data_IF_809835147904
#
_entry.id   IF_809835147904
#
_cell.length_a   1.000
_cell.length_b   1.000
_cell.length_c   1.000
_cell.angle_alpha   90.00
_cell.angle_beta   90.00
_cell.angle_gamma   90.00
#
_symmetry.space_group_name_H-M   'P 1'
#
loop_
_entity.id
_entity.type
_entity.pdbx_description
1 polymer ?
#
# COMPACT_ATOMS: atom_id res chain seq x y z
N UNK A 1 -9.20 -21.32 3.43
CA UNK A 1 -8.80 -20.46 3.41
C UNK A 1 -7.83 -19.67 3.06
N UNK A 2 -6.61 -20.20 2.57
CA UNK A 2 -5.81 -19.44 1.52
C UNK A 2 -6.55 -18.28 0.12
N UNK A 3 -7.69 -19.03 0.06
CA UNK A 3 -8.45 -18.31 -1.24
C UNK A 3 -8.99 -16.85 -0.33
N UNK A 4 -9.63 -16.72 0.90
CA UNK A 4 -9.92 -15.70 1.40
C UNK A 4 -8.85 -14.67 1.54
N UNK A 5 -8.10 -15.45 2.24
CA UNK A 5 -6.75 -14.48 2.69
C UNK A 5 -5.67 -13.75 1.31
N UNK A 6 -5.80 -14.11 -0.18
CA UNK A 6 -5.47 -13.95 -0.97
C UNK A 6 -6.20 -12.93 -1.28
N UNK A 7 -7.77 -12.99 -1.21
CA UNK A 7 -8.49 -12.05 -1.87
C UNK A 7 -8.62 -11.13 -1.00
N UNK A 8 -8.48 -10.99 0.26
CA UNK A 8 -8.69 -10.05 1.28
C UNK A 8 -7.44 -9.29 0.83
N UNK A 9 -6.08 -9.81 0.80
CA UNK A 9 -4.66 -9.00 0.46
C UNK A 9 -4.73 -8.19 -1.20
N UNK A 10 -5.24 -8.88 -1.71
CA UNK A 10 -5.58 -7.96 -2.98
C UNK A 10 -6.26 -6.85 -2.81
N UNK A 11 -7.79 -6.87 -1.97
CA UNK A 11 -8.09 -5.91 -1.91
C UNK A 11 -7.78 -5.01 -1.47
N UNK A 12 -6.95 -5.12 -0.41
CA UNK A 12 -6.34 -4.17 0.21
C UNK A 12 -5.01 -3.59 -0.42
N UNK A 13 -4.22 -4.60 -1.44
CA UNK A 13 -3.67 -4.26 -2.27
C UNK A 13 -4.06 -2.86 -2.76
N UNK A 14 -5.19 -3.15 -3.63
CA UNK A 14 -5.78 -2.34 -4.63
C UNK A 14 -6.33 -1.02 -3.71
N UNK A 15 -6.73 -0.99 -2.65
CA UNK A 15 -7.03 0.16 -1.80
C UNK A 15 -5.49 0.75 -1.47
N UNK A 16 -4.42 0.42 -0.91
CA UNK A 16 -3.43 1.17 -1.21
C UNK A 16 -2.76 1.46 -2.35
N UNK A 17 -3.06 1.20 -3.27
CA UNK A 17 -1.91 1.41 -4.55
C UNK A 17 -2.70 3.06 -4.94
N UNK A 18 -4.51 2.74 -4.85
CA UNK A 18 -5.14 3.90 -4.87
C UNK A 18 -4.82 4.96 -4.37
N UNK A 19 -4.55 4.55 -3.09
CA UNK A 19 -4.22 5.99 -2.40
C UNK A 19 -2.60 6.30 -2.58
N UNK A 20 -2.04 5.46 -2.79
CA UNK A 20 -0.38 5.99 -3.06
C UNK A 20 -0.74 6.72 -4.35
N UNK A 21 -1.64 6.52 -5.53
CA UNK A 21 -1.28 7.26 -6.48
C UNK A 21 -2.06 8.60 -6.59
N UNK A 22 -3.22 8.69 -5.44
CA UNK A 22 -3.53 9.87 -5.13
C UNK A 22 -2.68 10.73 -4.07
N UNK A 23 -1.65 10.01 -3.90
CA UNK A 23 -0.99 11.14 -3.03
C UNK A 23 -0.11 12.35 -3.50
N UNK A 24 0.90 12.74 -2.50
CA UNK A 24 1.52 13.75 -3.16
C UNK A 24 2.83 13.93 -3.00
N UNK A 25 3.37 12.01 -2.63
CA UNK A 25 4.64 11.72 -3.06
C UNK A 25 5.05 11.99 -4.34
N UNK A 26 6.80 11.26 -4.75
CA UNK A 26 7.13 12.02 -6.24
C UNK A 26 6.59 10.54 -6.84
N UNK A 27 6.96 10.90 -7.78
CA UNK A 27 6.81 9.29 -9.42
C UNK A 27 7.78 8.41 -9.12
N UNK A 28 8.56 8.99 -8.37
CA UNK A 28 9.46 7.11 -8.02
C UNK A 28 9.34 6.85 -6.38
N UNK A 29 8.80 7.70 -5.57
CA UNK A 29 8.41 7.12 -4.30
C UNK A 29 7.05 6.48 -4.37
N UNK A 30 5.88 6.64 -5.86
CA UNK A 30 4.53 5.99 -5.58
C UNK A 30 5.14 4.59 -6.17
N UNK A 31 6.24 4.69 -7.61
CA UNK A 31 6.49 3.54 -7.82
C UNK A 31 6.74 2.54 -7.20
N UNK A 32 7.60 3.23 -5.99
CA UNK A 32 8.29 1.96 -5.22
C UNK A 32 7.36 1.45 -4.06
N UNK A 33 6.45 2.18 -3.92
CA UNK A 33 5.49 1.78 -3.02
C UNK A 33 4.63 0.89 -3.39
N UNK A 34 3.69 1.04 -4.74
CA UNK A 34 3.12 0.06 -5.77
C UNK A 34 4.33 -1.16 -5.98
N UNK A 35 5.39 -1.30 -5.82
CA UNK A 35 6.20 -2.69 -6.27
C UNK A 35 6.40 -3.56 -4.99
N UNK A 36 6.60 -2.65 -4.17
CA UNK A 36 6.53 -3.48 -2.74
C UNK A 36 5.09 -3.90 -2.67
N UNK A 37 4.19 -3.61 -2.64
CA UNK A 37 2.59 -3.35 -2.05
C UNK A 37 2.25 -5.08 -3.05
N UNK A 38 2.49 -4.83 -4.38
CA UNK A 38 2.57 -6.12 -5.12
C UNK A 38 2.96 -7.53 -4.96
N UNK A 39 4.39 -6.98 -4.77
CA UNK A 39 5.75 -8.19 -4.53
C UNK A 39 5.58 -8.89 -3.30
N UNK A 40 4.82 -8.16 -2.14
CA UNK A 40 4.82 -8.36 -0.88
C UNK A 40 3.61 -7.97 -0.26
N UNK A 41 2.19 -8.23 -0.71
CA UNK A 41 1.26 -7.35 -0.48
C UNK A 41 0.88 -7.21 0.79
N UNK A 42 1.35 -8.01 1.86
CA UNK A 42 1.14 -8.48 3.35
C UNK A 42 1.96 -7.22 3.70
N UNK A 43 3.31 -7.24 3.92
CA UNK A 43 4.20 -6.52 4.42
C UNK A 43 4.61 -5.52 3.92
N UNK A 44 4.00 -5.31 2.54
CA UNK A 44 4.38 -4.25 1.93
C UNK A 44 3.17 -3.50 2.68
N UNK A 45 1.93 -3.90 2.51
CA UNK A 45 0.58 -3.51 3.04
C UNK A 45 0.71 -2.27 4.59
N UNK A 46 1.70 -3.45 4.95
CA UNK A 46 1.93 -3.03 6.32
C UNK A 46 2.50 -1.27 6.25
N UNK A 47 4.02 -2.34 5.93
CA UNK A 47 4.71 -0.99 5.61
C UNK A 47 4.30 0.56 5.34
N UNK A 48 3.44 0.47 4.43
CA UNK A 48 2.35 1.46 4.01
C UNK A 48 1.69 2.30 4.92
N UNK A 49 0.86 1.36 5.69
CA UNK A 49 0.35 1.80 6.81
C UNK A 49 1.22 2.56 7.79
N UNK A 50 2.44 2.33 8.07
CA UNK A 50 2.92 2.90 8.97
C UNK A 50 3.90 4.28 8.16
N UNK A 51 4.62 3.69 7.07
CA UNK A 51 5.60 4.53 6.48
C UNK A 51 5.33 5.22 5.05
N UNK A 52 3.74 4.43 4.34
CA UNK A 52 3.54 5.10 3.60
C UNK A 52 2.76 6.38 2.82
N UNK A 53 3.24 6.88 2.11
CA UNK A 53 2.29 8.39 1.62
C UNK A 53 1.05 8.17 1.96
N UNK A 54 0.51 8.89 2.46
CA UNK A 54 -1.38 8.94 2.35
C UNK A 54 -2.00 7.48 2.90
N UNK A 55 -0.86 7.32 4.08
CA UNK A 55 -1.43 5.89 5.22
C UNK A 55 -2.33 6.20 6.00
N UNK A 56 -3.28 5.29 6.44
CA UNK A 56 -3.66 5.93 7.38
C UNK A 56 -3.29 6.23 8.75
N UNK A 57 -2.01 5.23 9.09
CA UNK A 57 -1.24 5.64 10.42
C UNK A 57 -0.49 6.38 10.43
N UNK A 58 -0.18 7.13 9.27
CA UNK A 58 1.11 8.25 9.15
C UNK A 58 0.26 9.86 8.88
N UNK A 59 0.72 10.46 10.65
CA UNK A 59 0.61 11.90 10.61
C UNK A 59 0.97 12.72 9.68
N UNK A 60 0.14 13.28 9.42
CA UNK A 60 0.51 14.58 8.10
C UNK A 60 0.32 15.61 9.63
N UNK A 61 1.85 16.03 9.53
CA UNK A 61 1.60 17.42 10.34
C UNK A 61 2.63 18.82 9.70
#
# INVERSE_FOLDING_TARGET
MEFIFGAVSFALAIWAVYNIVISDATTLAKFAWVVGIVILPLVGFIAWCFLGPNGPFVRKT
#
